data_IF_928375125652
#
_entry.id   IF_928375125652
#
_cell.length_a   1.000
_cell.length_b   1.000
_cell.length_c   1.000
_cell.angle_alpha   90.00
_cell.angle_beta   90.00
_cell.angle_gamma   90.00
#
_symmetry.space_group_name_H-M   'P 1'
#
loop_
_entity.id
_entity.type
_entity.pdbx_description
1 polymer ?
#
# COMPACT_ATOMS: atom_id res chain seq x y z
N UNK A 1 -19.10 -17.66 -24.85
CA UNK A 1 -18.80 -18.49 -23.13
C UNK A 1 -17.68 -19.28 -23.29
N UNK A 2 -16.45 -18.90 -23.07
CA UNK A 2 -15.42 -19.26 -22.86
C UNK A 2 -15.33 -19.13 -21.36
N UNK A 3 -14.79 -20.79 -21.14
CA UNK A 3 -14.24 -21.27 -19.90
C UNK A 3 -13.57 -20.42 -18.75
N UNK A 4 -14.27 -19.82 -17.93
CA UNK A 4 -12.84 -19.76 -16.73
C UNK A 4 -11.78 -20.57 -16.52
N UNK A 5 -11.06 -20.31 -16.52
CA UNK A 5 -9.76 -21.36 -15.83
C UNK A 5 -10.06 -21.58 -14.33
N UNK A 6 -11.12 -22.60 -14.40
CA UNK A 6 -11.34 -23.19 -12.66
C UNK A 6 -9.68 -24.04 -12.49
N UNK A 7 -8.91 -23.35 -11.58
CA UNK A 7 -7.30 -23.70 -11.01
C UNK A 7 -7.88 -25.12 -10.18
N UNK A 8 -7.00 -26.12 -10.77
CA UNK A 8 -6.83 -27.60 -9.87
C UNK A 8 -7.02 -27.24 -8.23
N UNK A 9 -8.08 -27.67 -7.38
CA UNK A 9 -7.35 -27.38 -6.04
C UNK A 9 -6.61 -27.99 -5.00
N UNK A 10 -5.59 -29.12 -6.37
CA UNK A 10 -4.74 -30.12 -5.98
C UNK A 10 -3.06 -29.62 -5.93
N UNK A 11 -3.30 -28.54 -6.67
CA UNK A 11 -1.98 -27.83 -5.95
C UNK A 11 -1.53 -26.92 -4.91
N UNK A 12 -1.60 -27.34 -4.24
CA UNK A 12 -0.85 -26.43 -2.76
C UNK A 12 0.57 -25.34 -2.98
N UNK A 13 0.74 -24.75 -4.30
CA UNK A 13 1.64 -23.85 -4.62
C UNK A 13 1.16 -22.50 -3.89
N UNK A 14 1.64 -22.53 -2.75
CA UNK A 14 1.61 -21.20 -1.93
C UNK A 14 2.20 -19.97 -2.24
N UNK A 15 1.28 -19.20 -2.76
CA UNK A 15 0.59 -18.49 -4.08
C UNK A 15 2.08 -17.30 -3.06
N UNK A 16 2.89 -16.75 -4.12
CA UNK A 16 4.01 -15.71 -3.54
C UNK A 16 3.71 -14.28 -3.01
N UNK A 17 2.67 -14.28 -3.23
CA UNK A 17 1.76 -12.82 -2.88
C UNK A 17 0.64 -13.36 -2.16
N UNK A 18 0.11 -12.37 -1.42
CA UNK A 18 -1.42 -12.21 -1.17
C UNK A 18 -1.98 -11.27 -1.36
N UNK A 19 -3.22 -11.00 -2.10
CA UNK A 19 -3.99 -10.46 -2.73
C UNK A 19 -5.46 -10.61 -2.33
N UNK A 20 -6.13 -9.27 -1.99
CA UNK A 20 -7.36 -9.01 -1.72
C UNK A 20 -8.08 -8.32 -2.73
N UNK A 21 -9.07 -7.96 -3.19
CA UNK A 21 -9.97 -6.61 -3.69
C UNK A 21 -10.96 -7.16 -2.96
N UNK A 22 -11.31 -5.93 -1.95
CA UNK A 22 -12.33 -6.23 -1.27
C UNK A 22 -13.31 -4.93 -1.07
N UNK A 23 -12.51 -3.99 -1.24
CA UNK A 23 -13.12 -2.15 -1.69
C UNK A 23 -12.39 -1.49 -2.24
N UNK A 24 -12.20 -0.10 -2.10
CA UNK A 24 -11.85 0.67 -2.91
C UNK A 24 -10.73 1.20 -2.03
N UNK A 25 -10.59 0.63 -1.01
CA UNK A 25 -9.35 1.62 -0.45
C UNK A 25 -8.34 0.23 0.04
N UNK A 26 -6.90 0.77 -0.99
CA UNK A 26 -5.84 -0.27 -1.19
C UNK A 26 -4.83 -0.32 -0.65
N UNK A 27 -4.43 -1.14 0.15
CA UNK A 27 -2.90 -1.19 0.71
C UNK A 27 -2.02 -2.71 0.22
N UNK A 28 -0.69 -1.50 -0.11
CA UNK A 28 0.24 -2.47 -0.69
C UNK A 28 1.25 -2.16 0.67
N UNK A 29 2.07 -3.26 0.26
CA UNK A 29 3.12 -3.53 0.82
C UNK A 29 4.31 -4.42 0.41
N UNK A 30 4.85 -3.65 -0.75
CA UNK A 30 5.78 -4.14 -1.77
C UNK A 30 6.97 -4.55 -0.64
N UNK A 31 7.80 -4.18 -0.03
CA UNK A 31 8.86 -4.44 1.27
C UNK A 31 8.85 -5.44 2.16
N UNK A 32 7.33 -6.08 2.09
CA UNK A 32 7.27 -6.92 3.42
C UNK A 32 7.81 -8.53 3.42
N UNK A 33 8.41 -8.71 1.92
CA UNK A 33 9.56 -9.45 1.43
C UNK A 33 10.71 -8.95 1.75
N UNK A 34 11.87 -10.04 1.14
CA UNK A 34 13.21 -9.51 0.72
C UNK A 34 13.33 -9.81 -0.41
N UNK A 35 13.63 -8.86 -1.79
CA UNK A 35 13.18 -8.32 -3.00
C UNK A 35 14.86 -8.36 -3.46
N UNK A 36 14.78 -8.36 -4.81
CA UNK A 36 16.50 -7.86 -5.79
C UNK A 36 15.89 -6.43 -6.44
N UNK A 37 16.58 -5.48 -6.09
CA UNK A 37 16.52 -4.13 -6.65
C UNK A 37 17.72 -4.06 -8.10
N UNK A 38 17.32 -3.80 -8.83
CA UNK A 38 17.96 -4.06 -10.33
C UNK A 38 18.04 -4.77 -11.19
N UNK A 39 17.71 -5.41 -12.21
CA UNK A 39 17.84 -6.87 -13.02
C UNK A 39 19.27 -6.92 -13.81
N UNK A 40 19.54 -8.06 -14.46
CA UNK A 40 20.50 -8.68 -15.62
C UNK A 40 20.41 -7.07 -16.81
N UNK A 41 19.08 -6.43 -17.03
CA UNK A 41 19.00 -5.49 -18.37
C UNK A 41 19.83 -4.49 -18.06
N UNK A 42 20.05 -3.84 -17.22
CA UNK A 42 20.57 -2.57 -17.00
C UNK A 42 22.21 -2.53 -16.19
N UNK A 43 22.97 -3.85 -16.42
CA UNK A 43 24.08 -3.80 -15.82
C UNK A 43 24.13 -3.06 -14.47
N UNK A 44 23.36 -2.88 -13.70
CA UNK A 44 23.67 -2.51 -12.34
C UNK A 44 23.50 -3.81 -11.32
N UNK A 45 24.65 -3.48 -10.38
CA UNK A 45 24.94 -3.82 -9.23
C UNK A 45 23.59 -4.83 -8.36
N UNK A 46 23.02 -6.11 -8.50
CA UNK A 46 21.56 -6.33 -7.82
C UNK A 46 22.10 -6.50 -6.62
N UNK A 47 21.21 -5.51 -5.47
CA UNK A 47 21.21 -5.19 -4.28
C UNK A 47 19.97 -5.75 -3.61
N UNK A 48 20.12 -6.48 -2.27
CA UNK A 48 19.21 -6.87 -1.82
C UNK A 48 18.56 -6.16 -1.09
N UNK A 49 17.20 -6.01 -1.35
CA UNK A 49 16.52 -4.67 -0.16
C UNK A 49 15.98 -5.95 0.79
N UNK A 50 16.14 -5.48 2.07
CA UNK A 50 15.69 -5.83 2.87
C UNK A 50 14.30 -5.95 2.67
N UNK A 51 13.45 -7.00 3.72
CA UNK A 51 12.21 -7.16 4.30
C UNK A 51 12.01 -6.05 5.32
N UNK A 52 11.32 -4.68 5.16
CA UNK A 52 10.21 -3.68 5.78
C UNK A 52 9.37 -4.26 7.27
N UNK A 53 10.02 -4.56 8.30
CA UNK A 53 9.33 -5.46 9.30
C UNK A 53 7.80 -4.89 9.50
N UNK A 54 7.00 -5.95 10.01
CA UNK A 54 5.66 -5.21 10.35
C UNK A 54 4.35 -4.43 9.14
N UNK A 55 5.50 -4.17 7.93
CA UNK A 55 4.36 -3.64 6.70
C UNK A 55 3.17 -4.67 6.49
N UNK A 56 3.70 -5.70 6.37
CA UNK A 56 2.61 -6.59 5.55
C UNK A 56 1.40 -6.87 6.85
N UNK A 57 1.84 -6.97 7.99
CA UNK A 57 0.71 -7.06 9.52
C UNK A 57 0.07 -5.85 9.49
N UNK A 58 0.88 -4.87 9.29
CA UNK A 58 0.09 -3.70 9.09
C UNK A 58 -0.63 -3.08 7.78
N UNK A 59 -0.75 -3.31 6.92
CA UNK A 59 -1.34 -3.53 5.33
C UNK A 59 -3.05 -4.06 5.70
N UNK A 60 -2.78 -5.66 6.26
CA UNK A 60 -4.13 -6.14 6.75
C UNK A 60 -4.90 -5.79 7.82
N UNK A 61 -4.11 -5.26 8.87
CA UNK A 61 -4.61 -4.71 10.25
C UNK A 61 -5.92 -3.70 9.36
N UNK A 62 -4.61 -2.69 8.82
CA UNK A 62 -5.60 -1.62 8.32
C UNK A 62 -6.92 -1.64 7.04
N UNK A 63 -6.94 -2.65 6.37
CA UNK A 63 -7.55 -3.29 5.72
C UNK A 63 -9.01 -3.62 6.33
N UNK A 64 -8.74 -4.43 7.55
CA UNK A 64 -9.62 -4.81 8.79
C UNK A 64 -10.40 -3.25 9.11
N UNK A 65 -9.33 -2.60 9.70
CA UNK A 65 -9.82 -1.32 9.95
C UNK A 65 -10.72 -0.45 9.38
N UNK A 66 -10.48 -0.84 8.04
CA UNK A 66 -11.82 0.57 7.06
C UNK A 66 -12.90 -0.83 7.16
N UNK A 67 -12.81 -2.13 7.13
CA UNK A 67 -14.07 -2.51 7.05
C UNK A 67 -15.00 -2.32 8.27
N UNK A 68 -14.10 -2.43 9.50
CA UNK A 68 -14.50 -1.93 11.12
C UNK A 68 -15.26 -0.64 11.28
N UNK A 69 -14.85 0.37 10.43
CA UNK A 69 -14.88 1.82 10.74
C UNK A 69 -15.73 2.06 9.36
N UNK A 70 -16.39 1.34 8.77
CA UNK A 70 -17.14 2.02 7.35
C UNK A 70 -18.48 1.05 7.57
N UNK A 71 -19.58 1.97 6.61
CA UNK A 71 -20.97 0.65 6.35
C UNK A 71 -20.81 0.45 5.11
N UNK A 72 -21.59 -0.98 4.88
CA UNK A 72 -21.46 -0.86 3.52
C UNK A 72 -22.51 -0.03 2.73
N UNK A 73 -22.79 0.19 1.71
CA UNK A 73 -23.21 0.88 0.84
C UNK A 73 -24.60 0.49 0.16
N UNK A 74 -24.51 -0.67 0.18
CA UNK A 74 -25.80 -1.37 -0.05
C UNK A 74 -26.99 -2.28 0.74
N UNK A 75 -26.42 -1.74 2.04
CA UNK A 75 -27.48 -2.53 3.23
C UNK A 75 -27.31 -1.44 4.17
N UNK A 76 -26.46 -0.43 4.50
CA UNK A 76 -25.81 0.65 5.63
C UNK A 76 -26.00 -0.36 7.04
N UNK A 77 -25.34 -1.97 7.00
CA UNK A 77 -24.47 -2.26 8.04
C UNK A 77 -23.24 -1.62 8.84
N UNK A 78 -23.07 -2.18 9.65
CA UNK A 78 -21.60 -2.59 9.85
C UNK A 78 -21.22 -3.30 10.51
N UNK A 79 -20.56 -4.14 10.41
CA UNK A 79 -19.03 -3.65 9.51
C UNK A 79 -19.52 -3.68 7.56
N UNK A 80 -18.39 -2.64 7.46
CA UNK A 80 -18.54 -2.56 5.81
C UNK A 80 -17.59 -3.42 5.38
N UNK A 81 -17.44 -3.63 3.87
CA UNK A 81 -16.54 -4.20 2.96
C UNK A 81 -15.25 -4.23 3.42
N UNK A 82 -14.38 -4.85 3.54
CA UNK A 82 -13.08 -4.83 4.26
C UNK A 82 -11.79 -3.73 2.68
N UNK A 83 -10.88 -3.27 3.19
CA UNK A 83 -9.69 -2.86 2.58
C UNK A 83 -9.27 -3.70 1.70
N UNK A 84 -8.92 -3.17 0.56
CA UNK A 84 -8.05 -4.18 0.06
C UNK A 84 -6.58 -4.59 0.01
N UNK A 85 -5.91 -5.47 -0.23
CA UNK A 85 -4.50 -5.32 0.25
C UNK A 85 -3.76 -6.32 -0.57
N UNK A 86 -2.37 -6.01 -1.10
CA UNK A 86 -1.58 -7.17 -1.92
C UNK A 86 -0.44 -6.58 -1.25
N UNK A 87 0.46 -8.38 -0.83
CA UNK A 87 2.13 -8.19 -0.10
C UNK A 87 2.64 -9.65 -0.29
N UNK A 88 4.00 -9.51 -0.28
CA UNK A 88 4.76 -11.17 -0.64
C UNK A 88 4.15 -11.45 1.11
N UNK A 89 3.96 -13.17 0.63
CA UNK A 89 3.46 -14.11 1.58
C UNK A 89 4.53 -13.98 2.44
N UNK A 90 4.34 -14.65 3.77
CA UNK A 90 5.28 -15.36 4.98
C UNK A 90 6.06 -15.86 4.84
N UNK A 91 6.09 -16.75 3.36
CA UNK A 91 6.30 -18.04 3.14
C UNK A 91 7.36 -17.77 1.77
N UNK A 92 7.33 -16.54 1.16
CA UNK A 92 7.79 -15.95 0.38
C UNK A 92 9.87 -15.90 0.62
N UNK A 93 10.46 -16.37 -0.34
CA UNK A 93 11.83 -16.64 -0.39
C UNK A 93 12.23 -15.62 -1.70
N UNK A 94 13.76 -14.70 -1.31
CA UNK A 94 14.52 -14.27 -2.33
C UNK A 94 14.52 -15.02 -3.58
N UNK A 95 13.76 -14.25 -4.69
CA UNK A 95 14.14 -15.01 -5.82
C UNK A 95 14.88 -14.26 -7.02
N UNK A 96 15.56 -14.39 -7.95
CA UNK A 96 15.84 -13.60 -8.80
C UNK A 96 14.96 -12.42 -9.91
N UNK A 97 13.38 -13.46 -9.96
CA UNK A 97 12.44 -13.17 -10.95
C UNK A 97 11.50 -12.42 -10.50
N UNK A 98 12.13 -12.64 -8.69
CA UNK A 98 10.35 -11.59 -8.34
C UNK A 98 10.97 -10.33 -7.65
N UNK A 99 11.24 -9.31 -8.77
CA UNK A 99 11.52 -7.95 -8.79
C UNK A 99 10.91 -7.04 -7.47
N UNK A 100 12.14 -6.06 -7.28
CA UNK A 100 11.19 -5.24 -6.11
C UNK A 100 10.02 -4.32 -7.29
N UNK A 101 9.08 -4.30 -6.39
CA UNK A 101 7.46 -3.59 -6.96
C UNK A 101 7.96 -2.32 -7.02
N UNK A 102 8.66 -1.60 -6.05
CA UNK A 102 9.47 0.25 -6.03
C UNK A 102 10.19 0.29 -6.80
N UNK A 103 10.80 -0.74 -7.43
CA UNK A 103 12.07 -0.45 -8.68
C UNK A 103 11.81 -1.37 -9.64
N UNK A 104 10.73 -0.96 -10.58
CA UNK A 104 10.62 -1.41 -11.97
C UNK A 104 10.41 -0.36 -13.11
N UNK A 105 11.30 -0.90 -14.10
CA UNK A 105 11.77 -0.19 -15.44
C UNK A 105 10.32 -0.40 -15.92
N UNK A 106 10.24 0.47 -17.06
CA UNK A 106 8.75 0.70 -17.99
C UNK A 106 8.80 -1.12 -18.82
N UNK A 107 10.03 -1.28 -18.86
CA UNK A 107 10.03 -3.05 -19.79
C UNK A 107 9.41 -4.00 -18.44
N UNK A 108 9.46 -3.78 -17.47
CA UNK A 108 9.36 -5.22 -16.58
C UNK A 108 7.63 -4.94 -15.74
N UNK A 109 7.89 -3.33 -15.97
CA UNK A 109 5.87 -3.38 -15.06
C UNK A 109 5.49 -4.29 -14.76
N UNK A 110 4.43 -4.83 -16.45
CA UNK A 110 3.47 -5.88 -16.83
C UNK A 110 3.60 -7.02 -16.20
N UNK A 111 5.18 -7.39 -15.69
CA UNK A 111 5.48 -9.00 -15.44
C UNK A 111 5.77 -8.83 -13.50
N UNK A 112 4.96 -7.68 -12.99
CA UNK A 112 4.63 -7.39 -11.32
C UNK A 112 3.70 -7.72 -11.29
N UNK A 113 3.30 -8.73 -10.57
CA UNK A 113 2.09 -9.14 -9.63
C UNK A 113 1.11 -7.98 -9.27
N UNK A 114 2.06 -6.96 -8.50
CA UNK A 114 1.76 -5.96 -7.52
C UNK A 114 1.11 -4.62 -8.75
N UNK A 115 2.08 -4.68 -10.04
CA UNK A 115 0.76 -3.40 -10.96
C UNK A 115 -0.61 -4.67 -11.68
N UNK A 116 -0.34 -5.62 -12.16
CA UNK A 116 -1.22 -6.61 -12.00
C UNK A 116 -2.48 -6.32 -11.13
N UNK A 117 -2.32 -6.43 -10.17
CA UNK A 117 -2.90 -5.75 -8.93
C UNK A 117 -3.74 -4.64 -8.96
N UNK A 118 -2.99 -3.79 -9.01
CA UNK A 118 -3.92 -2.37 -9.45
C UNK A 118 -4.99 -2.40 -10.75
N UNK A 119 -4.37 -3.21 -11.83
CA UNK A 119 -5.56 -3.52 -12.94
C UNK A 119 -6.80 -4.09 -12.51
N UNK A 120 -6.27 -5.37 -12.07
CA UNK A 120 -7.72 -6.12 -11.18
C UNK A 120 -8.52 -5.32 -9.96
N UNK A 121 -8.08 -4.28 -9.28
CA UNK A 121 -8.94 -3.29 -8.30
C UNK A 121 -9.61 -2.52 -9.17
N UNK A 122 -9.17 -1.86 -10.44
CA UNK A 122 -9.64 -0.73 -11.67
C UNK A 122 -10.78 -1.63 -12.10
N UNK A 123 -10.35 -2.52 -12.74
CA UNK A 123 -11.55 -3.69 -13.59
C UNK A 123 -12.55 -4.18 -12.07
N UNK A 124 -12.80 -4.66 -10.82
CA UNK A 124 -13.67 -5.25 -9.99
C UNK A 124 -14.41 -3.69 -9.79
N UNK A 125 -13.76 -2.24 -9.30
CA UNK A 125 -13.86 -1.51 -8.71
C UNK A 125 -14.49 -0.25 -9.57
N UNK A 126 -14.66 -0.81 -11.30
CA UNK A 126 -15.20 0.16 -12.21
C UNK A 126 -16.27 1.28 -11.43
N UNK A 127 -15.66 2.72 -11.53
CA UNK A 127 -17.23 3.35 -11.77
C UNK A 127 -16.62 4.01 -9.97
N UNK A 128 -16.20 3.47 -9.19
CA UNK A 128 -16.28 3.46 -7.32
C UNK A 128 -14.47 4.20 -7.75
N UNK A 129 -14.69 5.51 -6.83
CA UNK A 129 -13.35 6.27 -6.19
C UNK A 129 -12.60 5.28 -5.46
N UNK A 130 -11.54 5.30 -6.18
CA UNK A 130 -10.29 4.42 -5.68
C UNK A 130 -8.68 5.26 -4.99
N UNK A 131 -8.37 4.57 -3.61
CA UNK A 131 -7.36 5.36 -3.14
C UNK A 131 -6.42 4.25 -2.33
N UNK A 132 -5.28 4.37 -3.02
CA UNK A 132 -4.47 3.52 -2.76
C UNK A 132 -3.01 3.59 -2.05
N UNK A 133 -2.59 3.01 -1.00
CA UNK A 133 -1.73 3.38 0.16
C UNK A 133 -0.45 2.17 0.09
N UNK A 134 0.75 2.95 -0.23
CA UNK A 134 1.98 2.27 -0.18
C UNK A 134 2.90 2.29 0.97
N UNK A 135 2.47 1.33 1.82
CA UNK A 135 2.93 1.06 2.93
C UNK A 135 5.04 0.33 3.46
N UNK A 136 5.62 1.59 3.57
CA UNK A 136 6.84 1.19 3.82
C UNK A 136 7.46 1.43 5.05
N UNK A 137 8.81 0.99 5.39
CA UNK A 137 9.28 1.24 6.57
C UNK A 137 10.75 1.94 6.41
N UNK A 138 10.77 3.22 7.02
CA UNK A 138 12.63 3.21 7.15
C UNK A 138 13.26 3.08 8.74
N UNK A 139 14.37 3.58 9.11
CA UNK A 139 14.98 3.69 10.00
C UNK A 139 14.26 4.65 10.69
N UNK A 140 14.55 4.67 12.04
CA UNK A 140 14.59 5.66 13.13
C UNK A 140 15.48 6.31 13.18
N UNK A 141 15.63 7.72 12.45
CA UNK A 141 16.83 8.91 12.50
C UNK A 141 16.99 9.21 13.56
N UNK A 142 18.25 9.73 14.22
CA UNK A 142 18.74 9.86 15.29
C UNK A 142 18.22 11.07 16.10
N UNK A 143 17.53 12.25 15.17
CA UNK A 143 16.82 13.48 15.45
C UNK A 143 15.56 13.30 14.86
N UNK A 144 15.29 13.10 13.93
CA UNK A 144 13.53 12.37 13.88
C UNK A 144 13.02 11.19 13.96
N UNK A 145 11.61 11.66 13.80
CA UNK A 145 11.00 9.94 13.66
C UNK A 145 9.50 10.31 12.69
N UNK A 146 9.62 11.50 12.30
CA UNK A 146 8.30 11.86 11.07
C UNK A 146 7.82 10.83 10.25
N UNK A 147 6.69 10.74 10.44
CA UNK A 147 5.91 10.07 9.19
C UNK A 147 6.29 11.09 7.85
N UNK A 148 7.16 9.96 7.08
CA UNK A 148 7.15 10.73 5.64
C UNK A 148 5.98 10.10 4.96
N UNK A 149 5.23 11.25 3.93
CA UNK A 149 4.54 11.31 3.26
C UNK A 149 5.18 11.67 1.57
N UNK A 150 4.81 10.41 0.97
CA UNK A 150 5.24 10.79 -0.24
C UNK A 150 4.06 10.40 -1.27
N UNK A 151 4.49 12.05 -2.13
CA UNK A 151 3.00 12.50 -2.60
C UNK A 151 3.89 12.81 -4.32
N UNK A 152 5.40 13.05 -3.76
CA UNK A 152 5.84 13.74 -5.47
C UNK A 152 5.24 13.57 -6.37
N UNK A 153 5.00 11.92 -7.17
CA UNK A 153 4.81 11.60 -8.18
C UNK A 153 3.04 12.00 -8.63
N UNK A 154 2.48 12.67 -7.60
CA UNK A 154 1.10 12.65 -7.72
C UNK A 154 1.13 14.11 -8.26
N UNK A 155 1.87 14.94 -7.50
CA UNK A 155 2.26 16.43 -7.54
C UNK A 155 2.83 16.58 -9.12
N UNK A 156 3.57 15.93 -9.55
CA UNK A 156 4.50 15.80 -10.83
C UNK A 156 3.06 15.54 -12.13
N UNK A 157 2.68 14.39 -11.82
CA UNK A 157 2.18 14.02 -12.80
C UNK A 157 0.26 14.55 -13.11
N UNK A 158 0.23 15.23 -11.78
CA UNK A 158 -1.76 15.62 -12.28
C UNK A 158 -1.73 17.16 -11.76
N UNK A 159 -0.17 17.83 -12.12
CA UNK A 159 -0.53 19.27 -12.13
C UNK A 159 -0.68 19.54 -13.77
N UNK A 160 0.15 18.62 -14.66
CA UNK A 160 -0.67 18.69 -16.30
C UNK A 160 -1.78 18.15 -16.55
N UNK A 161 -2.54 17.61 -15.53
CA UNK A 161 -4.06 17.60 -15.28
C UNK A 161 -5.15 18.98 -15.32
N UNK A 162 -4.15 19.73 -14.29
CA UNK A 162 -5.15 21.19 -13.95
C UNK A 162 -5.54 20.85 -12.68
N UNK A 163 -4.84 19.20 -11.84
CA UNK A 163 -5.72 18.67 -11.00
C UNK A 163 -5.41 19.51 -9.20
N UNK A 164 -4.59 21.07 -9.44
CA UNK A 164 -3.85 21.32 -8.44
C UNK A 164 -4.73 21.92 -6.97
N UNK A 165 -6.01 21.89 -7.24
CA UNK A 165 -7.03 22.22 -5.89
C UNK A 165 -7.68 20.68 -5.43
N UNK A 166 -7.80 19.82 -6.24
CA UNK A 166 -7.69 18.38 -5.52
C UNK A 166 -6.11 18.09 -4.66
N UNK A 167 -5.27 18.55 -5.34
CA UNK A 167 -3.85 17.67 -5.01
C UNK A 167 -3.62 18.56 -3.42
N UNK A 168 -3.70 19.61 -3.27
CA UNK A 168 -3.42 20.29 -2.27
C UNK A 168 -4.54 20.04 -1.20
N UNK A 169 -5.96 20.23 -1.22
CA UNK A 169 -7.41 19.57 -0.74
C UNK A 169 -6.21 18.15 0.08
N UNK A 170 -6.05 17.26 -1.13
CA UNK A 170 -5.59 15.59 -0.53
C UNK A 170 -4.65 16.26 0.47
N UNK A 171 -3.71 16.63 0.02
CA UNK A 171 -2.39 16.73 1.26
C UNK A 171 -2.52 17.20 2.28
N UNK A 172 -3.36 18.61 1.97
CA UNK A 172 -3.53 19.06 3.35
C UNK A 172 -4.51 18.61 4.85
N UNK A 173 -5.21 17.70 3.92
CA UNK A 173 -5.81 17.13 5.03
C UNK A 173 -5.58 15.44 5.44
N UNK A 174 -4.98 14.74 4.72
CA UNK A 174 -3.84 14.12 5.12
C UNK A 174 -2.78 14.20 6.17
N UNK A 175 -1.90 15.84 5.65
CA UNK A 175 -0.86 16.18 6.42
C UNK A 175 -1.71 16.71 7.68
N UNK A 176 -2.49 17.47 8.03
CA UNK A 176 -3.33 17.51 8.85
C UNK A 176 -3.96 16.68 9.70
N UNK A 177 -4.24 15.61 9.21
CA UNK A 177 -5.25 14.76 10.11
C UNK A 177 -3.93 13.86 10.61
N UNK A 178 -2.65 13.50 10.15
CA UNK A 178 -1.54 12.97 10.50
C UNK A 178 -1.05 13.51 11.31
N UNK A 179 -0.45 14.63 11.90
CA UNK A 179 -0.07 15.41 12.60
C UNK A 179 -0.83 15.44 13.67
N UNK A 180 -2.31 15.36 13.51
CA UNK A 180 -3.06 15.02 15.10
C UNK A 180 -3.15 14.56 15.96
N UNK A 181 -3.04 13.03 14.89
CA UNK A 181 -2.90 11.67 15.75
C UNK A 181 -1.00 11.53 15.95
N UNK A 182 -0.35 12.55 15.58
CA UNK A 182 0.91 12.10 16.12
C UNK A 182 1.51 12.88 17.41
N UNK A 183 0.70 13.88 17.73
CA UNK A 183 0.90 14.82 18.89
C UNK A 183 0.14 13.49 19.80
N UNK A 184 -0.34 12.42 19.85
CA UNK A 184 -0.98 11.42 21.17
C UNK A 184 0.22 10.54 21.17
N UNK A 185 1.13 10.30 19.98
CA UNK A 185 2.07 8.92 20.40
C UNK A 185 3.21 9.23 21.13
N UNK A 186 4.16 8.22 21.82
CA UNK A 186 5.08 8.37 22.41
C UNK A 186 6.24 9.29 21.30
N UNK A 187 6.70 9.71 22.22
CA UNK A 187 8.08 10.68 21.71
C UNK A 187 9.21 9.62 21.81
N UNK A 188 10.00 9.70 21.31
CA UNK A 188 11.12 9.07 20.41
C UNK A 188 12.41 9.65 20.92
N UNK A 189 13.55 9.51 21.82
CA UNK A 189 14.38 10.15 22.44
C UNK A 189 14.35 11.72 22.71
N UNK A 190 13.21 12.38 23.02
CA UNK A 190 12.81 13.35 23.16
C UNK A 190 11.99 14.00 21.79
N UNK A 191 11.83 13.89 20.51
CA UNK A 191 11.14 14.19 19.48
C UNK A 191 10.15 13.73 19.72
N UNK A 192 9.18 14.54 18.86
CA UNK A 192 7.59 14.51 18.26
C UNK A 192 7.66 14.05 17.22
N UNK A 193 6.71 13.11 16.98
CA UNK A 193 6.73 13.18 15.74
C UNK A 193 6.08 14.15 14.58
N UNK A 194 6.48 14.46 13.61
CA UNK A 194 5.15 15.19 12.42
C UNK A 194 5.00 14.46 11.30
N UNK A 195 3.95 14.60 10.26
CA UNK A 195 3.92 14.38 8.98
C UNK A 195 5.19 15.15 8.27
N UNK A 196 5.71 14.71 7.64
CA UNK A 196 6.92 15.24 6.52
C UNK A 196 6.29 14.95 5.23
N UNK A 197 5.31 15.87 4.78
CA UNK A 197 5.20 15.87 3.11
C UNK A 197 6.18 16.82 2.16
N UNK A 198 7.44 16.25 2.71
CA UNK A 198 8.20 17.31 1.72
C UNK A 198 9.60 16.28 1.96
N UNK A 199 9.48 14.67 2.30
CA UNK A 199 10.48 13.54 2.45
C UNK A 199 11.38 13.42 1.11
N UNK A 200 12.75 12.90 1.69
CA UNK A 200 13.38 12.59 0.94
C UNK A 200 13.08 11.40 -0.16
N UNK A 201 12.47 10.63 0.63
CA UNK A 201 11.55 9.46 0.61
C UNK A 201 9.98 9.80 -0.04
N UNK A 202 10.05 10.67 -1.15
CA UNK A 202 8.98 10.94 -1.59
C UNK A 202 7.91 10.91 -2.63
N UNK A 203 8.55 9.22 -3.09
CA UNK A 203 8.13 8.25 -3.83
C UNK A 203 7.78 8.20 -5.18
N UNK A 204 8.93 9.29 -5.93
CA UNK A 204 9.43 9.41 -7.07
C UNK A 204 10.96 9.15 -7.34
N UNK A 205 11.07 8.35 -7.81
CA UNK A 205 12.73 7.70 -8.74
C UNK A 205 13.19 8.61 -9.42
N UNK A 206 12.43 9.78 -10.30
CA UNK A 206 12.86 10.40 -11.80
C UNK A 206 13.17 8.94 -12.57
N UNK A 207 13.40 9.46 -13.92
CA UNK A 207 13.77 8.84 -15.43
C UNK A 207 12.41 7.58 -15.42
N UNK A 208 13.25 6.36 -15.71
CA UNK A 208 12.14 5.36 -16.40
C UNK A 208 11.70 4.10 -14.78
N UNK A 209 12.24 4.36 -13.83
CA UNK A 209 12.09 3.48 -12.70
C UNK A 209 10.92 4.12 -12.20
N UNK A 210 9.87 3.44 -11.65
CA UNK A 210 8.68 3.12 -11.16
C UNK A 210 8.34 2.74 -9.75
N UNK A 211 7.77 3.35 -8.74
CA UNK A 211 7.52 2.89 -7.34
C UNK A 211 6.21 2.70 -8.15
N UNK A 212 5.52 1.65 -6.79
CA UNK A 212 4.23 1.39 -6.81
C UNK A 212 3.38 2.44 -6.59
N UNK A 213 3.73 3.18 -6.03
CA UNK A 213 2.69 4.73 -6.04
C UNK A 213 3.01 5.58 -7.14
N UNK A 214 3.98 5.77 -7.96
CA UNK A 214 3.73 6.38 -9.31
C UNK A 214 2.80 5.16 -10.14
N UNK A 215 3.44 4.17 -10.28
CA UNK A 215 2.26 2.97 -10.67
C UNK A 215 1.00 3.31 -10.65
N UNK A 216 0.43 3.32 -9.80
CA UNK A 216 -1.13 3.76 -9.22
C UNK A 216 -1.64 5.29 -9.92
N UNK A 217 -0.77 6.10 -10.15
CA UNK A 217 -1.10 7.55 -10.03
C UNK A 217 -1.07 7.38 -11.72
N UNK A 218 -0.34 6.65 -12.33
CA UNK A 218 -0.50 6.74 -13.79
C UNK A 218 -1.81 5.91 -14.19
N UNK A 219 -1.86 5.47 -13.39
CA UNK A 219 -3.42 4.45 -13.61
C UNK A 219 -4.83 4.79 -13.16
N UNK A 220 -4.18 6.68 -12.46
CA UNK A 220 -5.41 7.70 -12.25
C UNK A 220 -6.08 7.11 -11.25
N UNK A 221 -5.41 6.68 -10.81
CA UNK A 221 -5.55 5.95 -8.68
C UNK A 221 -4.80 7.38 -7.82
N UNK A 222 -5.50 8.02 -6.84
CA UNK A 222 -4.97 8.58 -6.09
C UNK A 222 -4.10 7.76 -5.45
N UNK A 223 -2.76 8.16 -5.27
CA UNK A 223 -2.04 6.97 -4.09
C UNK A 223 -1.05 8.08 -3.14
N UNK A 224 -0.47 7.51 -2.03
CA UNK A 224 0.81 8.01 -1.23
C UNK A 224 1.43 7.29 -0.87
N UNK A 225 2.65 7.33 -0.80
CA UNK A 225 3.72 6.52 -0.15
C UNK A 225 4.10 6.50 1.47
N UNK A 226 3.94 6.07 1.95
CA UNK A 226 3.82 6.02 3.42
C UNK A 226 5.14 5.50 4.09
N UNK A 227 6.32 6.16 4.74
CA UNK A 227 7.38 5.77 5.15
C UNK A 227 7.18 6.07 6.45
N UNK A 228 7.31 4.83 7.36
CA UNK A 228 7.03 4.81 8.45
C UNK A 228 8.11 4.11 9.43
N UNK A 229 9.03 5.22 10.25
CA UNK A 229 9.86 4.59 11.72
C UNK A 229 9.76 3.63 11.86
N UNK A 230 10.70 2.42 11.96
CA UNK A 230 10.35 1.45 12.89
C UNK A 230 10.04 1.38 14.40
N UNK A 231 9.87 2.27 15.26
CA UNK A 231 10.09 2.42 16.31
C UNK A 231 8.14 2.98 16.28
N UNK A 232 7.47 3.80 15.09
CA UNK A 232 6.14 4.12 14.88
C UNK A 232 5.64 2.76 14.04
N UNK A 233 6.04 2.49 13.65
CA UNK A 233 5.17 0.81 12.67
C UNK A 233 5.36 0.04 13.95
N UNK A 234 6.25 -0.36 15.21
CA UNK A 234 5.78 -1.45 16.06
C UNK A 234 5.16 -0.80 17.38
N UNK A 235 4.53 0.72 17.15
CA UNK A 235 3.56 0.96 17.64
C UNK A 235 2.52 0.83 17.29
N UNK A 236 2.47 1.05 15.73
CA UNK A 236 0.64 0.65 14.77
C UNK A 236 1.14 -0.91 15.52
N UNK A 237 1.64 -1.20 15.50
CA UNK A 237 1.44 -2.88 14.90
C UNK A 237 0.77 -3.18 16.66
N UNK A 238 1.21 -2.82 17.60
CA UNK A 238 0.80 -3.08 19.07
C UNK A 238 -0.45 -2.18 19.80
N UNK A 239 -0.48 -1.17 19.14
CA UNK A 239 -1.65 -0.16 19.42
C UNK A 239 -3.03 0.01 18.65
N UNK A 240 -3.38 -0.90 18.87
CA UNK A 240 -5.24 -0.53 18.55
C UNK A 240 -5.91 0.40 17.71
N UNK A 241 -5.66 1.46 18.93
CA UNK A 241 -6.40 3.19 18.80
C UNK A 241 -5.27 3.79 18.09
N UNK A 242 -3.89 3.62 18.16
CA UNK A 242 -3.24 4.52 17.32
C UNK A 242 -3.58 3.74 15.69
N UNK A 243 -3.77 2.38 15.36
CA UNK A 243 -4.04 2.17 14.52
C UNK A 243 -5.58 2.54 13.63
N UNK A 244 -6.28 2.53 14.47
CA UNK A 244 -7.48 3.06 14.65
C UNK A 244 -7.53 4.26 14.08
N UNK A 245 -6.81 5.54 15.02
CA UNK A 245 -6.79 6.59 14.51
C UNK A 245 -5.87 7.02 13.40
N UNK A 246 -5.04 6.39 12.98
CA UNK A 246 -4.39 5.97 11.60
C UNK A 246 -5.56 5.81 10.43
N UNK A 247 -6.31 5.02 10.39
CA UNK A 247 -7.04 4.49 9.68
C UNK A 247 -8.32 5.57 9.36
N UNK A 248 -8.93 6.15 10.39
CA UNK A 248 -9.41 7.44 10.26
C UNK A 248 -9.22 8.39 10.08
N UNK A 249 -8.10 8.98 9.55
CA UNK A 249 -6.98 9.98 8.70
C UNK A 249 -7.73 9.68 7.35
N UNK A 250 -6.72 8.00 6.94
CA UNK A 250 -7.84 7.50 5.52
C UNK A 250 -8.81 7.48 4.86
N UNK A 251 -9.41 6.98 5.82
CA UNK A 251 -11.03 7.01 5.49
C UNK A 251 -11.63 8.42 5.66
N UNK A 252 -11.27 9.32 5.94
CA UNK A 252 -11.57 10.84 6.15
C UNK A 252 -11.17 11.55 5.07
N UNK A 253 -9.75 11.57 4.19
CA UNK A 253 -9.63 11.77 3.19
C UNK A 253 -10.39 11.22 1.73
N UNK A 254 -10.21 9.58 2.16
CA UNK A 254 -11.49 9.31 1.17
C UNK A 254 -12.57 9.30 1.00
N UNK A 255 -12.65 9.92 1.80
CA UNK A 255 -14.77 10.61 1.69
C UNK A 255 -14.71 11.69 1.87
N UNK A 256 -14.13 12.76 1.87
CA UNK A 256 -13.94 13.82 2.04
C UNK A 256 -13.52 14.76 1.11
N UNK A 257 -12.37 14.21 0.74
CA UNK A 257 -11.52 14.80 -0.65
C UNK A 257 -11.85 13.72 -2.04
N UNK A 258 -11.49 12.52 -2.27
CA UNK A 258 -11.17 11.78 -2.80
C UNK A 258 -12.50 11.44 -3.77
N UNK A 259 -13.42 11.23 -3.25
CA UNK A 259 -15.11 10.94 -3.29
C UNK A 259 -15.37 11.96 -3.94
N UNK A 260 -15.14 13.40 -3.52
CA UNK A 260 -15.39 14.63 -4.16
C UNK A 260 -15.20 15.11 -5.27
N UNK A 261 -13.55 14.82 -5.60
CA UNK A 261 -12.80 15.26 -6.65
C UNK A 261 -13.71 14.15 -7.57
N UNK A 262 -13.62 12.58 -7.78
CA UNK A 262 -13.83 11.64 -8.98
C UNK A 262 -14.57 11.83 -9.72
N UNK A 263 -16.18 12.58 -9.57
CA UNK A 263 -16.99 12.41 -10.43
C UNK A 263 -16.01 14.11 -11.43
N UNK A 264 -15.70 14.17 -11.13
CA UNK A 264 -14.66 15.76 -11.64
C UNK A 264 -13.88 15.82 -12.06
N UNK A 265 -12.63 14.90 -12.05
CA UNK A 265 -11.38 14.77 -12.64
C UNK A 265 -11.09 14.59 -13.99
N UNK A 266 -10.05 15.41 -14.60
CA UNK A 266 -9.90 15.55 -15.69
C UNK A 266 -8.38 14.29 -16.26
N UNK A 267 -8.18 13.29 -14.85
CA UNK A 267 -7.42 12.43 -15.30
C UNK A 267 -8.19 10.75 -15.74
N UNK A 268 -7.24 10.55 -16.69
CA UNK A 268 -8.00 9.17 -17.14
C UNK A 268 -7.98 7.83 -16.03
N UNK A 269 -8.81 7.31 -15.98
CA UNK A 269 -8.55 5.62 -15.65
C UNK A 269 -8.21 5.03 -16.68
N UNK A 270 -6.61 4.57 -16.36
CA UNK A 270 -6.01 3.25 -17.35
C UNK A 270 -6.55 1.91 -16.55
N UNK A 271 -6.95 0.93 -16.86
CA UNK A 271 -6.57 -0.41 -16.54
C UNK A 271 -6.68 -1.36 -17.57
N UNK A 272 -6.25 -2.69 -17.94
CA UNK A 272 -6.40 -3.92 -19.29
C UNK A 272 -6.81 -4.75 -17.86
N UNK A 273 -7.80 -5.38 -18.32
CA UNK A 273 -8.19 -6.58 -17.65
C UNK A 273 -7.75 -7.86 -18.07
N UNK A 274 -6.58 -7.97 -19.34
CA UNK A 274 -6.11 -8.76 -19.24
C UNK A 274 -4.98 -9.15 -17.97
N UNK A 275 -4.25 -7.88 -17.83
CA UNK A 275 -3.04 -7.65 -16.64
C UNK A 275 -3.65 -8.31 -15.33
N UNK A 276 -5.15 -7.70 -15.14
CA UNK A 276 -6.07 -8.28 -13.69
C UNK A 276 -6.04 -9.26 -13.69
N UNK A 277 -6.81 -9.96 -15.09
CA UNK A 277 -6.52 -11.36 -14.88
C UNK A 277 -5.31 -12.25 -14.54
N UNK A 278 -4.41 -11.96 -14.70
CA UNK A 278 -3.27 -12.88 -14.18
C UNK A 278 -2.92 -12.62 -12.74
N UNK A 279 -3.88 -11.99 -11.82
CA UNK A 279 -3.59 -12.01 -10.81
C UNK A 279 -4.29 -13.61 -9.76
N UNK A 280 -3.60 -14.15 -8.97
CA UNK A 280 -4.20 -14.77 -8.20
C UNK A 280 -4.64 -14.07 -7.02
N UNK A 281 -5.83 -13.87 -6.60
CA UNK A 281 -6.27 -13.16 -5.75
C UNK A 281 -7.56 -14.00 -5.00
N UNK A 282 -7.85 -13.63 -3.29
CA UNK A 282 -9.43 -14.12 -2.64
C UNK A 282 -9.96 -12.69 -2.34
N UNK A 283 -11.24 -13.45 -2.18
CA UNK A 283 -12.12 -12.66 -1.33
C UNK A 283 -12.06 -12.95 -0.32
N UNK A 284 -11.33 -12.14 0.69
CA UNK A 284 -11.38 -12.45 2.24
C UNK A 284 -12.66 -12.22 3.12
N UNK A 285 -13.63 -13.00 3.72
CA UNK A 285 -14.46 -12.26 4.80
C UNK A 285 -13.79 -11.90 5.95
N UNK A 286 -13.98 -11.29 6.62
CA UNK A 286 -14.07 -10.72 8.28
C UNK A 286 -13.16 -11.83 9.12
N UNK A 287 -13.51 -12.69 9.25
CA UNK A 287 -13.26 -13.88 9.94
C UNK A 287 -11.94 -14.44 9.47
N UNK A 288 -11.84 -14.67 8.13
CA UNK A 288 -10.81 -15.37 7.41
C UNK A 288 -9.36 -14.16 7.61
N UNK A 289 -9.59 -12.70 7.29
CA UNK A 289 -9.02 -11.81 7.28
C UNK A 289 -8.35 -11.81 8.82
N UNK A 290 -9.29 -11.43 9.48
CA UNK A 290 -8.69 -11.75 11.11
C UNK A 290 -8.05 -12.89 11.62
N UNK A 291 -8.30 -13.82 11.09
CA UNK A 291 -7.31 -15.17 11.13
C UNK A 291 -5.86 -14.80 10.38
N UNK A 292 -5.90 -14.96 8.84
CA UNK A 292 -5.06 -14.02 8.53
C UNK A 292 -4.18 -12.97 9.48
N UNK A 293 -4.21 -12.34 9.62
CA UNK A 293 -3.60 -11.15 10.50
C UNK A 293 -3.03 -11.97 12.01
N UNK A 294 -3.90 -12.73 12.79
CA UNK A 294 -2.96 -13.52 13.66
C UNK A 294 -2.13 -14.25 13.21
N UNK A 295 -1.98 -15.00 11.75
CA UNK A 295 -1.46 -15.46 11.44
C UNK A 295 0.00 -14.93 11.34
N UNK A 296 -0.03 -13.46 10.21
CA UNK A 296 1.40 -12.47 10.51
C UNK A 296 1.67 -11.66 11.53
N UNK A 297 0.70 -11.91 12.40
CA UNK A 297 1.02 -11.09 13.89
C UNK A 297 2.10 -12.10 14.53
N UNK A 298 1.98 -13.53 14.60
CA UNK A 298 2.64 -14.42 14.92
C UNK A 298 3.78 -14.31 14.20
N UNK A 299 3.93 -14.15 13.40
CA UNK A 299 5.18 -14.63 12.16
C UNK A 299 5.93 -13.26 12.06
N UNK A 300 5.32 -11.91 12.99
CA UNK A 300 5.97 -10.97 13.26
C UNK A 300 7.20 -11.09 14.46
N UNK A 301 6.27 -11.71 15.15
CA UNK A 301 7.00 -12.04 16.79
C UNK A 301 8.50 -12.93 16.70
N UNK A 302 8.78 -13.71 15.85
CA UNK A 302 9.58 -14.43 15.81
C UNK A 302 10.48 -14.04 15.33
N UNK A 303 11.97 -13.98 16.38
CA UNK A 303 12.98 -13.03 15.68
C UNK A 303 13.58 -13.54 14.65
N UNK A 304 13.98 -13.39 13.18
CA UNK A 304 14.71 -13.70 11.77
C UNK A 304 15.82 -13.24 12.01
N UNK A 305 16.67 -14.26 11.48
CA UNK A 305 18.25 -13.77 11.41
C UNK A 305 18.22 -12.10 10.12
N UNK A 306 17.49 -12.11 9.62
CA UNK A 306 17.41 -10.91 8.68
C UNK A 306 16.87 -9.89 9.34
N UNK A 307 16.41 -9.58 10.55
CA UNK A 307 15.83 -8.54 11.24
C UNK A 307 17.26 -7.93 11.67
N UNK A 308 18.36 -8.03 11.03
CA UNK A 308 19.91 -7.59 11.38
C UNK A 308 19.62 -6.13 10.40
N UNK A 309 19.98 -5.01 10.76
CA UNK A 309 20.20 -4.60 9.72
C UNK A 309 18.75 -4.00 8.97
N UNK A 310 17.42 -3.33 9.97
CA UNK A 310 16.77 -2.11 9.77
C UNK A 310 16.12 -1.84 11.29
#
# INVERSE_FOLDING_TARGET
MESRNQINPGENHVSKYVASVNGPIIFTAPHSGKLKRGGAEYDEKRRVHQREKYTSALALKFAIEVGNQSKDAKTGRSPGPLGSFCFWSKDHKLNEVDLDPNYLYSGNIMESPFHQYLHLAQDLQQGVPLFHIDIHGKLDRKDCYDLDLGIECAVKHWEGYGEQDFLNAFINKLKSGFNEILKNIPKYKGFEAKCNENPYLNGNWGGDLKTMNEQAIVLGIPSIQLEIPFTMRAYLFKDDQFAKSFVKVLLSTYREVIVNWWPAKSVPQLFDPRLGALVRHKKYNKQEADLLNQQYVEWEKKPKATDKYI
#
